data_IF_861539163733
#
_entry.id   IF_861539163733
#
_cell.length_a   1.000
_cell.length_b   1.000
_cell.length_c   1.000
_cell.angle_alpha   90.00
_cell.angle_beta   90.00
_cell.angle_gamma   90.00
#
_symmetry.space_group_name_H-M   'P 1'
#
loop_
_entity.id
_entity.type
_entity.pdbx_description
1 polymer ?
#
# COMPACT_ATOMS: atom_id res chain seq x y z
N UNK A 1 35.70 -25.58 -7.76
CA UNK A 1 35.14 -24.91 -6.53
C UNK A 1 36.33 -23.84 -6.13
N UNK A 2 36.07 -22.46 -6.33
CA UNK A 2 37.04 -21.66 -6.09
C UNK A 2 36.20 -20.71 -4.91
N UNK A 3 36.79 -21.16 -3.70
CA UNK A 3 36.94 -19.83 -2.61
C UNK A 3 36.98 -18.62 -2.65
N UNK A 4 36.28 -17.81 -2.96
CA UNK A 4 36.11 -16.26 -3.32
C UNK A 4 37.00 -16.08 -1.65
N UNK A 5 38.13 -15.17 -1.87
CA UNK A 5 38.61 -14.46 -0.95
C UNK A 5 37.46 -13.19 -0.32
N UNK A 6 36.58 -13.08 0.72
CA UNK A 6 36.05 -11.62 1.20
C UNK A 6 36.44 -10.86 0.55
N UNK A 7 35.90 -10.14 -0.36
CA UNK A 7 35.91 -8.91 -0.55
C UNK A 7 36.38 -7.83 0.71
N UNK A 8 37.26 -7.20 0.91
CA UNK A 8 37.47 -6.54 2.58
C UNK A 8 36.44 -5.49 1.99
N UNK A 9 35.49 -5.27 3.34
CA UNK A 9 34.46 -4.05 3.44
C UNK A 9 35.59 -3.39 3.76
N UNK A 10 36.65 -2.65 2.69
CA UNK A 10 36.83 -0.93 2.73
C UNK A 10 36.12 0.43 3.11
N UNK A 11 34.71 0.06 2.64
CA UNK A 11 34.41 1.19 3.32
C UNK A 11 33.65 0.66 4.39
N UNK A 12 33.48 -0.05 5.15
CA UNK A 12 33.17 -0.82 6.69
C UNK A 12 34.49 0.21 7.32
N UNK A 13 35.65 -0.30 7.10
CA UNK A 13 36.82 -0.40 7.38
C UNK A 13 37.00 1.51 7.97
N UNK A 14 36.91 1.84 6.94
CA UNK A 14 36.71 3.61 6.98
C UNK A 14 35.68 3.90 8.08
N UNK A 15 34.78 3.79 7.71
CA UNK A 15 33.35 4.35 8.70
C UNK A 15 33.56 4.19 10.10
N UNK A 16 34.03 2.72 10.68
CA UNK A 16 34.79 2.13 12.15
C UNK A 16 35.05 3.44 12.25
N UNK A 17 36.39 4.04 11.56
CA UNK A 17 37.36 5.36 12.56
C UNK A 17 36.65 6.99 12.42
N UNK A 18 35.04 6.78 12.08
CA UNK A 18 34.37 7.74 12.50
C UNK A 18 33.04 7.74 14.13
N UNK A 19 33.36 6.17 14.73
CA UNK A 19 32.63 6.21 15.59
C UNK A 19 33.33 7.00 16.89
N UNK A 20 32.51 7.74 17.75
CA UNK A 20 32.83 8.86 18.83
C UNK A 20 33.68 10.51 18.39
N UNK A 21 33.36 10.30 17.08
CA UNK A 21 33.18 11.89 16.40
C UNK A 21 32.21 12.64 16.72
N UNK A 22 32.45 13.69 16.62
CA UNK A 22 31.33 14.70 17.09
C UNK A 22 30.62 14.84 15.69
N UNK A 23 29.40 14.88 16.00
CA UNK A 23 29.10 15.15 14.13
C UNK A 23 28.05 16.54 14.57
N UNK A 24 28.07 17.30 15.80
CA UNK A 24 27.51 18.54 16.00
C UNK A 24 28.22 18.79 17.19
N UNK A 25 28.87 20.02 17.04
CA UNK A 25 29.82 20.83 18.71
C UNK A 25 28.85 22.38 18.69
N UNK A 26 28.37 22.16 19.74
CA UNK A 26 28.02 23.64 20.80
C UNK A 26 26.79 24.32 19.46
N UNK A 27 25.69 23.03 18.88
CA UNK A 27 24.74 23.28 18.15
C UNK A 27 23.76 24.57 19.07
N UNK A 28 23.16 25.41 18.30
CA UNK A 28 21.69 25.91 19.11
C UNK A 28 20.60 26.02 18.05
N UNK A 29 19.43 25.98 19.02
CA UNK A 29 18.31 25.67 18.22
C UNK A 29 18.01 27.46 17.68
N UNK A 30 17.27 26.70 16.34
CA UNK A 30 17.02 28.34 15.79
C UNK A 30 16.28 29.26 16.56
N UNK A 31 15.38 29.10 17.23
CA UNK A 31 14.01 29.31 18.06
C UNK A 31 14.20 29.01 19.10
N UNK A 32 14.25 30.11 20.34
CA UNK A 32 13.13 29.75 21.75
C UNK A 32 12.15 28.53 21.81
N UNK A 33 12.53 27.70 22.19
CA UNK A 33 10.90 26.77 23.07
C UNK A 33 9.90 27.91 22.57
N UNK A 34 8.80 27.87 22.18
CA UNK A 34 8.03 28.82 21.69
C UNK A 34 6.77 27.99 21.82
N UNK A 35 5.29 28.93 22.42
CA UNK A 35 4.24 28.51 22.43
C UNK A 35 3.45 28.35 20.50
N UNK A 36 4.08 28.84 19.86
CA UNK A 36 3.18 28.85 18.45
C UNK A 36 3.91 27.72 17.64
N UNK A 37 5.50 27.01 17.75
CA UNK A 37 5.86 25.92 17.55
C UNK A 37 4.95 24.51 18.27
N UNK A 38 5.14 24.87 19.70
CA UNK A 38 4.03 23.71 20.42
C UNK A 38 2.47 23.95 19.84
N UNK A 39 2.25 24.75 19.81
CA UNK A 39 0.60 25.01 19.32
C UNK A 39 0.18 23.76 18.13
N UNK A 40 1.47 24.07 17.23
CA UNK A 40 0.89 23.66 15.76
C UNK A 40 1.23 22.54 15.60
N UNK A 41 2.38 21.97 16.37
CA UNK A 41 2.72 20.69 16.61
C UNK A 41 1.51 19.58 17.31
N UNK A 42 0.94 20.50 18.43
CA UNK A 42 -0.18 19.75 18.83
C UNK A 42 -1.47 19.79 17.83
N UNK A 43 -1.86 20.36 17.22
CA UNK A 43 -2.65 20.39 16.19
C UNK A 43 -2.68 19.23 15.21
N UNK A 44 -1.50 19.65 14.78
CA UNK A 44 -1.17 18.27 13.87
C UNK A 44 -0.94 16.96 14.45
N UNK A 45 -0.45 16.84 15.38
CA UNK A 45 -0.67 15.51 16.15
C UNK A 45 -2.10 14.76 16.66
N UNK A 46 -2.57 16.08 16.86
CA UNK A 46 -4.05 15.70 17.79
C UNK A 46 -3.71 15.86 18.77
N UNK A 47 -2.82 16.24 20.10
CA UNK A 47 -2.62 15.85 20.66
C UNK A 47 -2.96 17.41 21.69
N UNK A 48 -4.06 17.13 22.38
CA UNK A 48 -4.92 17.85 23.20
C UNK A 48 -4.91 18.05 25.08
N UNK A 49 -3.31 17.91 25.11
CA UNK A 49 -3.21 17.76 26.46
C UNK A 49 -3.12 19.04 27.44
N UNK A 50 -3.66 19.36 27.84
CA UNK A 50 -3.97 21.25 28.60
C UNK A 50 -2.34 21.38 29.08
N UNK A 51 -1.32 20.50 29.30
CA UNK A 51 -0.46 20.96 29.68
C UNK A 51 0.87 21.80 29.18
N UNK A 52 0.29 21.56 27.62
CA UNK A 52 0.98 22.32 26.84
C UNK A 52 0.29 23.54 26.49
N UNK A 53 -0.52 24.28 26.54
CA UNK A 53 -1.46 25.32 26.82
C UNK A 53 -1.35 26.40 27.62
N UNK A 54 -1.69 27.47 27.66
CA UNK A 54 -1.55 28.72 28.46
C UNK A 54 -0.32 29.16 29.20
N UNK A 55 0.11 30.31 30.22
CA UNK A 55 1.26 30.53 30.80
C UNK A 55 1.77 29.79 31.47
N UNK A 56 1.75 28.62 31.78
CA UNK A 56 2.63 27.65 32.57
C UNK A 56 2.86 26.78 31.56
N UNK A 57 2.99 26.59 30.36
CA UNK A 57 3.18 25.92 29.32
C UNK A 57 4.65 25.14 29.43
N UNK A 58 4.62 23.76 28.79
CA UNK A 58 5.67 22.67 28.59
C UNK A 58 5.46 22.45 27.28
N UNK A 59 6.63 22.57 27.03
CA UNK A 59 6.62 21.82 25.28
C UNK A 59 6.31 20.12 25.55
N UNK A 60 5.69 19.32 24.86
CA UNK A 60 5.31 18.19 24.75
C UNK A 60 7.02 17.38 24.37
N UNK A 61 7.04 16.35 25.29
CA UNK A 61 8.06 16.05 25.61
C UNK A 61 8.81 15.19 24.31
N UNK A 62 8.30 14.63 23.57
CA UNK A 62 8.48 14.66 22.07
C UNK A 62 8.77 15.64 21.16
N UNK A 63 8.31 16.43 21.29
CA UNK A 63 9.17 17.72 20.12
C UNK A 63 11.10 18.05 20.71
N UNK A 64 11.47 17.28 21.30
CA UNK A 64 12.63 17.84 21.97
C UNK A 64 13.81 17.27 20.69
N UNK A 65 13.33 16.52 20.06
CA UNK A 65 14.14 17.00 18.34
C UNK A 65 13.69 17.86 17.51
N UNK A 66 12.70 18.35 17.63
CA UNK A 66 11.97 19.58 16.59
C UNK A 66 12.87 21.01 17.01
N UNK A 67 13.10 21.53 18.26
CA UNK A 67 14.16 21.67 18.59
C UNK A 67 15.39 22.02 18.17
N UNK A 68 15.82 21.13 17.86
CA UNK A 68 17.45 21.01 17.55
C UNK A 68 17.45 21.05 15.73
N UNK A 69 16.27 20.54 15.44
CA UNK A 69 15.92 20.61 13.46
C UNK A 69 17.11 21.69 13.05
N UNK A 70 17.64 21.13 11.94
CA UNK A 70 18.05 21.86 11.20
C UNK A 70 17.20 22.71 9.37
N UNK A 71 16.36 22.39 10.00
CA UNK A 71 15.11 22.40 9.32
C UNK A 71 15.06 22.62 7.53
N UNK A 72 14.45 23.54 6.65
CA UNK A 72 14.87 24.09 5.03
C UNK A 72 16.09 24.47 4.91
N UNK A 73 17.16 25.49 6.10
CA UNK A 73 18.42 25.88 5.60
C UNK A 73 19.31 24.80 5.96
N UNK A 74 18.76 23.58 6.83
CA UNK A 74 19.83 22.61 7.06
C UNK A 74 20.54 23.32 8.45
N UNK A 75 21.65 22.54 8.97
CA UNK A 75 22.75 22.66 10.08
C UNK A 75 23.45 23.82 10.21
N UNK A 76 23.55 24.75 10.63
CA UNK A 76 24.39 25.52 10.55
C UNK A 76 26.04 24.88 11.34
N UNK A 77 25.57 24.09 12.68
CA UNK A 77 26.81 23.75 13.19
C UNK A 77 27.24 22.17 12.85
N UNK A 78 26.95 21.75 12.04
CA UNK A 78 27.16 20.58 11.50
C UNK A 78 28.76 20.50 11.43
N UNK A 79 29.07 19.37 11.82
CA UNK A 79 30.76 19.10 11.76
C UNK A 79 31.20 18.56 10.71
N UNK A 80 32.10 18.40 9.82
CA UNK A 80 32.62 17.91 8.08
C UNK A 80 32.78 16.50 9.01
N UNK A 81 33.25 15.53 10.03
CA UNK A 81 32.65 14.57 9.60
C UNK A 81 31.79 13.60 9.74
N UNK A 82 30.60 14.33 9.98
CA UNK A 82 29.56 13.77 9.72
C UNK A 82 29.22 14.04 7.90
N UNK A 83 29.37 14.95 7.45
CA UNK A 83 29.05 15.25 6.16
C UNK A 83 30.02 13.66 5.33
N UNK A 84 31.48 13.92 5.50
CA UNK A 84 32.25 13.14 4.99
C UNK A 84 31.87 11.59 5.36
N UNK A 85 31.37 11.05 6.50
CA UNK A 85 30.72 9.71 6.62
C UNK A 85 29.28 9.61 5.70
N UNK A 86 28.37 10.62 5.57
CA UNK A 86 27.11 10.47 4.76
C UNK A 86 27.55 10.50 3.41
N UNK A 87 29.34 10.96 2.76
CA UNK A 87 29.34 11.56 1.66
C UNK A 87 30.23 9.83 1.06
N UNK A 88 30.83 9.39 2.21
CA UNK A 88 31.34 7.83 2.31
C UNK A 88 30.72 6.82 1.78
N UNK A 89 29.61 6.81 2.33
CA UNK A 89 28.66 5.73 2.53
C UNK A 89 27.72 6.15 0.91
N UNK A 90 27.40 7.55 0.51
CA UNK A 90 26.77 7.90 -1.12
C UNK A 90 27.80 6.88 -1.75
N UNK A 91 29.23 7.34 -2.01
CA UNK A 91 30.23 6.71 -2.87
C UNK A 91 30.06 4.88 -3.00
N UNK A 92 30.02 4.52 -1.84
CA UNK A 92 29.42 3.00 -1.78
C UNK A 92 28.24 2.58 -1.89
N UNK A 93 27.69 3.40 -2.77
CA UNK A 93 26.40 3.00 -3.70
C UNK A 93 25.18 3.06 -2.55
N UNK A 94 25.39 3.28 -1.37
CA UNK A 94 24.48 3.30 -0.23
C UNK A 94 23.45 4.89 -0.22
N UNK A 95 23.08 5.10 -1.44
CA UNK A 95 22.46 6.62 -1.85
C UNK A 95 20.90 7.09 -1.42
N UNK A 96 20.39 5.64 -0.66
CA UNK A 96 18.91 5.62 0.32
C UNK A 96 19.34 5.87 1.59
N UNK A 97 18.23 6.45 2.58
CA UNK A 97 18.03 6.62 4.00
C UNK A 97 16.60 6.23 4.40
N UNK A 98 16.97 5.56 5.76
CA UNK A 98 15.38 4.99 6.27
C UNK A 98 15.86 5.22 7.80
N UNK A 99 14.95 5.71 8.84
CA UNK A 99 15.04 5.81 10.25
C UNK A 99 14.87 4.78 10.76
N UNK A 100 15.53 3.79 11.32
CA UNK A 100 15.19 2.65 12.15
C UNK A 100 14.31 2.53 13.61
N UNK A 101 15.62 3.12 14.21
CA UNK A 101 15.24 3.58 15.98
C UNK A 101 15.16 4.50 16.64
N UNK A 102 14.36 5.39 17.09
CA UNK A 102 14.62 6.42 17.78
C UNK A 102 14.47 6.26 19.74
N UNK A 103 15.08 6.74 20.23
CA UNK A 103 15.19 6.32 21.82
C UNK A 103 15.66 7.80 22.39
N UNK A 104 14.76 8.49 23.08
CA UNK A 104 14.43 9.72 23.60
C UNK A 104 14.24 9.40 25.57
N UNK A 105 15.34 10.40 26.07
CA UNK A 105 15.23 9.94 27.49
C UNK A 105 15.03 11.58 27.58
N UNK A 106 14.18 11.94 28.58
CA UNK A 106 13.56 13.23 28.76
C UNK A 106 14.07 13.50 30.65
N UNK A 107 14.64 14.19 30.94
CA UNK A 107 15.42 14.37 31.91
C UNK A 107 14.38 15.43 32.39
N UNK A 108 14.23 16.68 32.11
CA UNK A 108 13.00 18.06 32.72
C UNK A 108 12.18 18.52 31.39
N UNK A 109 11.04 18.79 31.63
CA UNK A 109 10.45 19.24 30.70
C UNK A 109 10.98 20.82 29.96
N UNK A 110 10.79 21.06 29.04
CA UNK A 110 10.76 22.19 28.12
C UNK A 110 10.05 23.29 28.11
N UNK A 111 10.65 24.60 28.51
CA UNK A 111 9.39 25.55 28.74
C UNK A 111 9.23 26.37 27.24
N UNK A 112 8.61 27.51 27.36
CA UNK A 112 8.40 28.60 26.73
C UNK A 112 9.87 29.47 26.87
N UNK A 113 10.59 29.95 26.12
CA UNK A 113 11.78 30.73 26.45
C UNK A 113 13.10 30.02 26.56
N UNK A 114 13.15 28.77 26.88
CA UNK A 114 14.43 27.86 27.02
C UNK A 114 15.06 27.76 25.37
N UNK A 115 16.46 27.98 25.29
CA UNK A 115 17.37 27.92 24.36
C UNK A 115 18.03 26.78 24.66
N UNK A 116 17.66 26.51 23.70
CA UNK A 116 18.10 25.17 23.44
C UNK A 116 19.51 25.08 22.63
N UNK A 117 20.74 24.21 23.38
CA UNK A 117 21.85 23.96 22.81
C UNK A 117 21.74 22.62 22.70
N UNK A 118 22.78 21.96 21.67
CA UNK A 118 23.01 20.47 21.79
C UNK A 118 24.75 19.93 20.79
N UNK A 119 24.65 18.80 21.52
CA UNK A 119 25.67 17.96 20.75
C UNK A 119 25.39 17.15 20.72
N UNK A 120 26.04 16.10 19.04
CA UNK A 120 25.59 15.35 18.55
C UNK A 120 27.05 14.54 18.36
N UNK A 121 27.13 13.67 18.25
CA UNK A 121 28.43 12.22 18.51
C UNK A 121 27.75 11.16 17.33
N UNK A 122 28.85 10.73 16.37
CA UNK A 122 28.67 9.24 16.18
C UNK A 122 28.75 8.40 17.18
N UNK A 123 27.53 7.93 17.68
CA UNK A 123 27.95 6.42 18.44
C UNK A 123 28.34 5.40 18.07
N UNK A 124 27.76 5.45 17.21
CA UNK A 124 27.99 3.59 16.53
C UNK A 124 27.91 3.03 14.97
N UNK A 125 28.58 3.02 14.24
CA UNK A 125 29.01 2.24 13.13
C UNK A 125 28.69 1.30 12.31
N UNK A 126 27.75 0.30 12.47
CA UNK A 126 27.58 -0.83 11.98
C UNK A 126 28.18 -1.19 10.63
N UNK A 127 28.93 -2.74 11.16
CA UNK A 127 29.16 -3.54 9.81
C UNK A 127 28.08 -3.33 8.66
N UNK A 128 28.80 -4.05 7.47
CA UNK A 128 27.61 -3.83 6.50
C UNK A 128 26.72 -4.84 6.51
N UNK A 129 25.09 -5.15 6.14
CA UNK A 129 24.31 -5.52 6.59
C UNK A 129 23.42 -5.23 5.55
N UNK A 130 22.67 -7.04 4.67
CA UNK A 130 21.49 -6.91 3.96
C UNK A 130 20.22 -7.22 4.60
N UNK A 131 19.32 -6.12 4.03
CA UNK A 131 18.08 -6.17 4.79
C UNK A 131 17.12 -6.21 3.30
N UNK A 132 15.51 -6.42 3.67
CA UNK A 132 14.60 -5.99 2.75
C UNK A 132 14.49 -5.46 1.70
N UNK A 133 15.14 -3.80 2.62
CA UNK A 133 14.78 -2.99 2.15
C UNK A 133 16.35 -2.47 0.80
N UNK A 134 17.48 -3.74 1.22
CA UNK A 134 18.85 -3.10 0.40
C UNK A 134 20.40 -3.76 1.31
N UNK A 135 20.98 -3.73 0.42
CA UNK A 135 22.30 -3.95 1.44
C UNK A 135 23.03 -2.38 1.66
N UNK A 136 23.42 -2.41 3.17
CA UNK A 136 24.36 -1.13 3.70
C UNK A 136 24.83 -0.92 4.95
N UNK A 137 24.67 0.02 5.51
CA UNK A 137 25.54 0.12 7.13
C UNK A 137 24.09 1.05 8.04
N UNK A 138 24.14 0.90 9.20
CA UNK A 138 23.65 1.47 10.19
C UNK A 138 24.77 2.40 10.95
N UNK A 139 24.09 3.49 11.16
CA UNK A 139 24.39 4.54 11.81
C UNK A 139 23.57 5.06 12.76
N UNK A 140 23.99 4.96 13.95
CA UNK A 140 23.92 5.32 15.34
C UNK A 140 24.39 6.88 15.70
N UNK A 141 23.54 7.98 15.79
CA UNK A 141 23.86 8.94 16.18
C UNK A 141 23.10 9.43 18.21
N UNK A 142 24.00 9.78 18.48
CA UNK A 142 23.84 10.34 20.16
C UNK A 142 23.51 11.87 20.36
N UNK A 143 22.70 12.86 20.44
CA UNK A 143 22.31 14.01 20.45
C UNK A 143 22.08 13.99 22.16
N UNK A 144 22.83 15.03 22.75
CA UNK A 144 22.74 15.70 24.16
C UNK A 144 22.07 17.02 23.94
N UNK A 145 20.59 17.45 24.85
CA UNK A 145 20.20 18.23 24.64
C UNK A 145 20.41 19.07 25.96
N UNK A 146 20.85 20.34 25.95
CA UNK A 146 21.22 21.19 27.05
C UNK A 146 19.94 23.09 27.06
N UNK A 147 19.86 22.97 28.66
CA UNK A 147 19.57 24.35 28.31
C UNK A 147 20.15 25.12 29.47
N UNK A 148 20.37 26.33 29.66
CA UNK A 148 21.75 26.56 30.00
C UNK A 148 23.27 26.30 30.39
N UNK A 149 23.20 25.10 29.87
CA UNK A 149 24.34 23.68 30.05
C UNK A 149 24.22 22.59 31.22
N UNK A 150 22.71 22.50 31.37
CA UNK A 150 22.40 21.56 32.10
C UNK A 150 21.24 20.62 30.79
N UNK A 151 21.82 19.10 31.23
CA UNK A 151 21.26 18.26 30.62
C UNK A 151 19.63 18.12 30.73
N UNK A 152 18.75 18.16 29.03
CA UNK A 152 17.57 18.28 29.64
C UNK A 152 16.91 16.88 28.84
N UNK A 153 17.62 16.71 28.17
CA UNK A 153 16.61 15.06 27.27
C UNK A 153 18.33 14.48 26.33
N UNK A 154 18.22 13.58 25.97
CA UNK A 154 19.45 12.48 25.04
C UNK A 154 18.02 12.02 23.95
N UNK A 155 18.64 12.16 22.70
CA UNK A 155 18.22 11.55 21.68
C UNK A 155 19.19 10.64 21.22
N UNK A 156 19.02 9.23 20.97
CA UNK A 156 19.82 8.13 20.01
C UNK A 156 19.00 8.04 18.77
N UNK A 157 19.36 8.66 17.79
CA UNK A 157 19.02 8.08 16.47
C UNK A 157 19.45 7.25 15.49
N UNK A 158 18.58 6.13 14.89
CA UNK A 158 19.47 5.26 14.00
C UNK A 158 18.66 5.35 12.79
N UNK A 159 19.78 5.40 11.99
CA UNK A 159 19.27 5.10 10.60
C UNK A 159 20.04 3.98 10.00
N UNK A 160 19.32 3.80 8.30
CA UNK A 160 20.04 2.30 7.63
C UNK A 160 19.79 3.22 6.54
N UNK A 161 21.51 3.63 6.07
CA UNK A 161 21.91 4.45 4.86
C UNK A 161 22.11 2.83 3.37
N UNK A 162 21.83 2.39 2.54
CA UNK A 162 21.69 1.64 1.98
C UNK A 162 21.40 1.27 0.35
N UNK A 163 21.93 0.57 -0.40
CA UNK A 163 21.69 0.54 -1.69
C UNK A 163 20.33 -0.38 -1.62
N UNK A 164 19.08 1.06 -2.48
CA UNK A 164 18.28 -0.23 -2.76
C UNK A 164 17.99 -1.11 -3.72
N UNK A 165 17.34 -2.33 -2.93
CA UNK A 165 17.44 -3.89 -3.45
C UNK A 165 16.71 -3.58 -4.69
N UNK A 166 16.78 -4.13 -6.18
CA UNK A 166 16.25 -3.94 -7.32
C UNK A 166 15.27 -4.80 -7.31
N UNK A 167 14.21 -3.96 -7.24
CA UNK A 167 12.32 -4.41 -6.83
C UNK A 167 12.46 -5.33 -8.08
N UNK A 168 12.63 -6.37 -8.16
CA UNK A 168 12.04 -7.24 -9.56
C UNK A 168 10.68 -7.19 -9.44
N UNK A 169 10.32 -6.40 -11.19
CA UNK A 169 8.78 -6.36 -11.42
C UNK A 169 8.00 -7.50 -10.77
N UNK A 170 6.80 -6.75 -10.33
CA UNK A 170 5.94 -7.66 -10.04
C UNK A 170 5.60 -8.77 -10.62
N UNK A 171 5.89 -9.99 -10.39
CA UNK A 171 5.13 -11.47 -11.32
C UNK A 171 3.99 -11.04 -12.07
N UNK A 172 3.56 -11.46 -13.31
CA UNK A 172 2.94 -10.70 -13.95
C UNK A 172 1.76 -11.86 -12.77
N UNK A 173 0.20 -10.99 -13.32
CA UNK A 173 -0.87 -11.28 -12.21
C UNK A 173 -1.26 -12.63 -13.06
N UNK A 174 -1.47 -13.83 -11.83
CA UNK A 174 -2.19 -14.87 -12.01
C UNK A 174 -3.68 -14.80 -12.89
N UNK A 175 -3.80 -15.36 -14.08
CA UNK A 175 -4.84 -15.67 -15.22
C UNK A 175 -6.08 -15.95 -14.82
N UNK A 176 -7.29 -15.24 -14.90
CA UNK A 176 -8.64 -15.82 -14.76
C UNK A 176 -8.60 -17.29 -15.32
N UNK A 177 -9.32 -17.83 -14.55
CA UNK A 177 -9.16 -19.31 -14.92
C UNK A 177 -10.46 -19.04 -15.64
N UNK A 178 -10.16 -19.76 -16.87
CA UNK A 178 -11.23 -20.71 -17.85
C UNK A 178 -12.42 -21.00 -17.53
N UNK A 179 -13.67 -21.00 -18.12
CA UNK A 179 -14.61 -21.34 -18.17
C UNK A 179 -14.34 -23.06 -18.58
N UNK A 180 -14.94 -24.02 -17.76
CA UNK A 180 -15.22 -25.42 -18.39
C UNK A 180 -16.22 -25.45 -19.74
N UNK A 181 -15.64 -25.89 -20.46
CA UNK A 181 -16.82 -25.48 -21.99
C UNK A 181 -16.58 -27.01 -22.13
N UNK A 182 -18.29 -27.47 -22.29
CA UNK A 182 -18.71 -28.77 -22.63
C UNK A 182 -19.69 -28.54 -23.76
N UNK A 183 -20.62 -29.71 -24.24
CA UNK A 183 -21.50 -29.60 -25.54
C UNK A 183 -22.54 -28.84 -25.13
N UNK A 184 -23.09 -29.00 -23.43
CA UNK A 184 -24.53 -28.74 -23.42
C UNK A 184 -24.02 -26.69 -22.82
N UNK A 185 -23.39 -26.74 -22.84
CA UNK A 185 -23.05 -25.13 -22.47
C UNK A 185 -22.40 -23.84 -23.42
N UNK A 186 -21.81 -24.48 -24.32
CA UNK A 186 -20.99 -23.90 -25.80
C UNK A 186 -21.75 -23.08 -26.06
N UNK A 187 -23.03 -22.85 -26.37
CA UNK A 187 -23.86 -22.26 -27.67
C UNK A 187 -23.73 -20.55 -26.12
N UNK A 188 -23.95 -20.83 -25.13
CA UNK A 188 -23.54 -19.43 -23.94
C UNK A 188 -22.61 -19.11 -23.90
N UNK A 189 -21.51 -19.78 -24.32
CA UNK A 189 -20.21 -19.56 -24.07
C UNK A 189 -19.97 -18.37 -25.07
N UNK A 190 -20.24 -19.58 -26.62
CA UNK A 190 -20.42 -18.59 -28.25
C UNK A 190 -20.82 -17.38 -28.10
N UNK A 191 -21.88 -17.45 -27.13
CA UNK A 191 -23.20 -16.52 -27.36
C UNK A 191 -21.69 -15.08 -26.80
N UNK A 192 -21.39 -15.45 -25.01
CA UNK A 192 -20.44 -14.26 -24.34
C UNK A 192 -19.49 -14.06 -25.52
N UNK A 193 -18.77 -14.60 -26.01
CA UNK A 193 -17.77 -14.33 -27.10
C UNK A 193 -17.97 -13.12 -27.79
N UNK A 194 -19.30 -13.52 -28.29
CA UNK A 194 -19.69 -12.46 -29.24
C UNK A 194 -20.64 -11.38 -28.82
N UNK A 195 -20.15 -11.43 -27.67
CA UNK A 195 -20.95 -9.90 -26.50
C UNK A 195 -22.58 -10.05 -26.41
N UNK A 196 -23.37 -11.09 -26.14
CA UNK A 196 -24.86 -11.57 -26.28
C UNK A 196 -24.71 -12.36 -25.23
N UNK A 197 -25.69 -11.95 -24.29
CA UNK A 197 -26.39 -13.07 -22.92
C UNK A 197 -27.01 -13.67 -23.43
N UNK A 198 -26.97 -15.00 -23.69
CA UNK A 198 -28.51 -15.70 -24.27
C UNK A 198 -28.73 -16.66 -23.09
N UNK A 199 -30.12 -16.73 -23.46
CA UNK A 199 -30.84 -17.99 -22.35
C UNK A 199 -31.46 -19.04 -23.12
N UNK A 200 -31.50 -20.28 -22.53
CA UNK A 200 -31.55 -21.26 -23.01
C UNK A 200 -33.10 -21.63 -22.82
N UNK A 201 -33.94 -21.55 -23.95
CA UNK A 201 -35.71 -21.61 -23.76
C UNK A 201 -35.81 -22.92 -24.45
N UNK A 202 -36.98 -23.79 -23.97
CA UNK A 202 -37.11 -24.79 -24.43
C UNK A 202 -38.29 -24.81 -25.61
N UNK A 203 -38.11 -25.54 -26.47
CA UNK A 203 -38.87 -25.53 -28.23
C UNK A 203 -40.04 -25.70 -27.95
N UNK A 204 -40.57 -26.67 -26.67
CA UNK A 204 -42.15 -26.87 -26.67
C UNK A 204 -42.48 -26.17 -25.61
N UNK A 205 -42.15 -26.06 -24.86
CA UNK A 205 -43.03 -25.61 -23.66
C UNK A 205 -42.91 -24.25 -23.68
N UNK A 206 -42.22 -23.40 -23.72
CA UNK A 206 -41.34 -22.01 -24.13
C UNK A 206 -40.25 -21.47 -22.80
N UNK A 207 -40.19 -22.56 -21.77
CA UNK A 207 -39.18 -22.62 -20.44
C UNK A 207 -37.96 -22.24 -20.27
N UNK A 208 -37.26 -21.13 -20.25
CA UNK A 208 -36.29 -20.08 -20.33
C UNK A 208 -35.93 -20.91 -18.45
N UNK A 209 -34.40 -21.11 -19.06
CA UNK A 209 -33.14 -21.99 -17.85
C UNK A 209 -31.95 -21.04 -18.14
N UNK A 210 -31.73 -21.12 -17.20
CA UNK A 210 -30.12 -20.56 -16.67
C UNK A 210 -29.73 -21.36 -15.12
N UNK A 211 -28.58 -22.39 -15.04
CA UNK A 211 -27.71 -23.07 -16.62
C UNK A 211 -28.31 -23.33 -17.36
N UNK A 212 -27.57 -23.61 -18.56
CA UNK A 212 -28.33 -24.45 -19.24
C UNK A 212 -28.26 -25.96 -19.19
N UNK A 213 -28.87 -26.65 -19.64
CA UNK A 213 -29.16 -28.11 -19.06
C UNK A 213 -29.53 -28.88 -20.32
N UNK A 214 -29.35 -30.33 -20.56
CA UNK A 214 -29.53 -30.71 -22.28
C UNK A 214 -30.73 -31.24 -22.46
N UNK A 215 -32.00 -30.91 -21.22
CA UNK A 215 -33.29 -30.93 -21.35
C UNK A 215 -34.09 -30.22 -20.60
N UNK A 216 -35.15 -29.44 -20.84
CA UNK A 216 -36.43 -29.16 -20.13
C UNK A 216 -36.51 -29.86 -18.78
N UNK A 217 -36.50 -29.30 -17.61
CA UNK A 217 -36.60 -29.55 -16.04
C UNK A 217 -38.50 -29.07 -16.13
N UNK A 218 -39.00 -28.71 -16.79
CA UNK A 218 -40.57 -28.48 -16.69
C UNK A 218 -41.46 -30.02 -17.61
N UNK A 219 -41.16 -30.19 -19.03
CA UNK A 219 -41.95 -31.58 -19.32
C UNK A 219 -40.60 -32.06 -20.29
N UNK A 220 -39.53 -32.40 -19.87
CA UNK A 220 -38.56 -32.95 -20.57
C UNK A 220 -37.77 -32.97 -22.12
N UNK A 221 -38.53 -32.26 -22.84
CA UNK A 221 -37.97 -32.17 -23.98
C UNK A 221 -36.97 -31.61 -23.73
N UNK A 222 -36.11 -32.53 -24.96
CA UNK A 222 -34.23 -32.07 -25.37
C UNK A 222 -34.23 -31.23 -26.32
N UNK A 223 -35.08 -30.64 -26.69
CA UNK A 223 -34.82 -29.47 -27.92
C UNK A 223 -35.24 -28.42 -27.48
N UNK A 224 -34.35 -27.66 -27.59
CA UNK A 224 -34.55 -25.94 -27.66
C UNK A 224 -33.46 -25.07 -28.22
N UNK A 225 -34.13 -24.00 -28.13
CA UNK A 225 -33.64 -22.36 -28.61
C UNK A 225 -32.62 -21.45 -28.04
N UNK A 226 -32.82 -20.62 -28.40
CA UNK A 226 -31.90 -19.05 -27.27
C UNK A 226 -32.99 -18.17 -27.57
N UNK A 227 -33.17 -17.05 -26.63
CA UNK A 227 -33.39 -15.53 -26.43
C UNK A 227 -32.29 -14.92 -26.01
N UNK A 228 -32.09 -13.65 -26.83
CA UNK A 228 -31.01 -13.06 -26.22
C UNK A 228 -31.56 -12.14 -24.74
N UNK A 229 -31.03 -11.69 -24.06
CA UNK A 229 -31.32 -11.48 -22.57
C UNK A 229 -31.53 -9.63 -23.22
N UNK A 230 -32.26 -8.97 -22.39
CA UNK A 230 -32.28 -7.63 -22.56
C UNK A 230 -30.94 -6.89 -21.77
N UNK A 231 -30.34 -7.42 -20.84
CA UNK A 231 -28.92 -7.61 -20.36
C UNK A 231 -28.81 -6.75 -18.93
N UNK A 232 -30.38 -6.65 -18.10
CA UNK A 232 -30.92 -5.78 -17.42
C UNK A 232 -31.73 -6.28 -16.33
N UNK A 233 -31.11 -6.51 -15.01
CA UNK A 233 -30.94 -7.17 -13.67
C UNK A 233 -31.15 -6.47 -12.68
N UNK A 234 -31.21 -7.14 -11.40
CA UNK A 234 -31.50 -6.90 -10.01
C UNK A 234 -30.31 -7.62 -9.60
N UNK A 235 -29.75 -7.19 -8.37
CA UNK A 235 -28.81 -7.89 -7.25
C UNK A 235 -29.77 -8.44 -6.22
N UNK A 236 -29.97 -10.48 -6.52
CA UNK A 236 -30.88 -11.24 -5.45
C UNK A 236 -30.60 -11.13 -4.36
N UNK A 237 -28.76 -11.82 -4.78
CA UNK A 237 -27.92 -12.13 -3.27
C UNK A 237 -26.62 -11.76 -3.57
N UNK A 238 -25.91 -11.65 -2.87
CA UNK A 238 -23.90 -11.48 -3.01
C UNK A 238 -23.49 -12.05 -1.79
N UNK A 239 -22.04 -12.25 -2.28
CA UNK A 239 -20.97 -12.89 -1.21
C UNK A 239 -20.04 -11.49 -1.65
N UNK A 240 -19.42 -11.01 -0.47
CA UNK A 240 -17.49 -10.27 -1.24
C UNK A 240 -16.72 -11.31 -0.54
N UNK A 241 -15.85 -11.43 -1.11
CA UNK A 241 -14.42 -12.31 -0.90
C UNK A 241 -13.34 -11.23 -0.26
N UNK A 242 -12.97 -11.63 0.90
CA UNK A 242 -11.96 -11.36 1.43
C UNK A 242 -11.13 -11.97 1.95
N UNK A 243 -10.87 -13.16 2.18
CA UNK A 243 -9.96 -14.27 2.24
C UNK A 243 -10.43 -15.52 2.22
N UNK A 244 -9.61 -16.33 2.29
CA UNK A 244 -8.44 -16.21 1.44
C UNK A 244 -8.05 -15.60 -0.12
N UNK A 245 -6.82 -14.63 -0.36
CA UNK A 245 -7.17 -13.88 -1.38
C UNK A 245 -7.06 -15.17 -2.55
N UNK A 246 -7.85 -15.11 -3.41
CA UNK A 246 -7.59 -16.22 -4.82
C UNK A 246 -6.70 -15.71 -6.17
N UNK A 247 -5.70 -15.68 -6.33
CA UNK A 247 -4.46 -15.39 -7.21
C UNK A 247 -4.80 -14.37 -8.25
N UNK A 248 -5.75 -15.01 -8.98
CA UNK A 248 -6.74 -14.32 -10.21
C UNK A 248 -7.60 -13.14 -9.90
N UNK A 249 -7.98 -12.77 -8.53
CA UNK A 249 -8.61 -12.10 -8.30
C UNK A 249 -8.39 -10.49 -7.31
N UNK A 250 -8.53 -9.57 -7.00
CA UNK A 250 -8.08 -8.49 -6.44
C UNK A 250 -9.28 -8.18 -5.37
N UNK A 251 -8.71 -8.87 -4.15
CA UNK A 251 -9.72 -8.59 -3.29
C UNK A 251 -9.63 -7.48 -2.33
N UNK A 252 -11.12 -6.70 -1.81
CA UNK A 252 -12.03 -7.36 -1.75
C UNK A 252 -12.70 -7.45 -3.10
N UNK A 253 -13.48 -8.10 -3.77
CA UNK A 253 -14.65 -8.48 -4.33
C UNK A 253 -15.95 -8.95 -4.27
N UNK A 254 -17.17 -8.80 -4.89
CA UNK A 254 -18.51 -9.02 -5.13
C UNK A 254 -18.58 -10.08 -6.28
N UNK A 255 -19.70 -11.02 -6.09
CA UNK A 255 -19.60 -12.29 -6.99
C UNK A 255 -21.88 -11.77 -6.12
N UNK A 256 -21.84 -11.74 -7.13
CA UNK A 256 -23.63 -11.27 -6.87
C UNK A 256 -24.38 -12.50 -7.78
N UNK A 257 -25.74 -13.07 -7.15
CA UNK A 257 -26.77 -13.82 -7.69
C UNK A 257 -27.57 -12.76 -8.34
N UNK A 258 -27.54 -12.74 -9.88
CA UNK A 258 -28.15 -11.42 -10.38
C UNK A 258 -29.81 -12.10 -10.17
N UNK A 259 -31.24 -11.76 -10.63
CA UNK A 259 -32.45 -11.83 -11.38
C UNK A 259 -32.56 -11.30 -12.25
N UNK A 260 -32.35 -11.57 -13.55
CA UNK A 260 -32.56 -11.27 -15.21
C UNK A 260 -33.68 -10.86 -14.77
N UNK A 261 -34.09 -9.67 -16.07
CA UNK A 261 -35.39 -9.41 -16.45
C UNK A 261 -36.55 -10.39 -16.94
N UNK A 262 -35.80 -11.10 -17.62
CA UNK A 262 -36.65 -12.51 -17.99
C UNK A 262 -36.98 -13.68 -17.35
N UNK A 263 -36.34 -13.78 -15.86
CA UNK A 263 -36.90 -14.53 -14.68
C UNK A 263 -35.70 -15.37 -14.18
N UNK A 264 -34.93 -15.77 -15.11
CA UNK A 264 -33.59 -16.72 -14.80
C UNK A 264 -32.85 -15.70 -13.90
N UNK A 265 -31.95 -16.46 -13.11
CA UNK A 265 -30.81 -15.93 -12.33
C UNK A 265 -29.28 -16.76 -12.84
N UNK A 266 -28.33 -15.79 -12.63
CA UNK A 266 -27.34 -15.73 -12.96
C UNK A 266 -26.17 -15.44 -11.82
N UNK A 267 -24.91 -16.04 -11.70
CA UNK A 267 -23.85 -16.14 -10.71
C UNK A 267 -22.93 -15.24 -11.77
N UNK A 268 -22.24 -14.36 -11.04
CA UNK A 268 -21.37 -13.38 -12.05
C UNK A 268 -20.82 -11.70 -10.96
N UNK A 269 -20.09 -11.55 -11.30
CA UNK A 269 -19.01 -9.98 -10.57
C UNK A 269 -19.96 -9.01 -10.83
N UNK A 270 -20.37 -8.22 -9.58
CA UNK A 270 -20.67 -7.10 -9.52
C UNK A 270 -19.62 -6.11 -9.54
N UNK A 271 -19.73 -4.61 -10.68
CA UNK A 271 -18.71 -4.16 -10.75
C UNK A 271 -19.62 -2.70 -11.26
N UNK A 272 -18.47 -1.62 -11.04
CA UNK A 272 -19.27 -0.07 -11.00
C UNK A 272 -19.07 0.57 -9.96
N UNK A 273 -19.04 -0.19 -8.22
CA UNK A 273 -19.10 0.30 -7.09
C UNK A 273 -18.39 -0.33 -5.97
N UNK A 274 -17.65 0.34 -5.31
CA UNK A 274 -16.97 -0.46 -4.21
C UNK A 274 -17.68 -1.69 -3.75
N UNK A 275 -17.08 -2.82 -3.42
CA UNK A 275 -17.72 -4.40 -2.16
C UNK A 275 -18.55 -3.39 -1.47
N UNK A 276 -18.76 -2.80 -0.43
CA UNK A 276 -19.44 -2.47 0.82
C UNK A 276 -19.95 -1.60 0.62
N UNK A 277 -20.59 -1.44 -1.03
CA UNK A 277 -21.76 -0.35 -1.38
C UNK A 277 -23.18 -1.26 -2.38
N UNK A 278 -22.63 -2.79 -2.36
CA UNK A 278 -23.35 -3.70 -3.17
C UNK A 278 -24.49 -3.72 -2.37
N UNK A 279 -25.74 -4.13 -2.93
CA UNK A 279 -26.96 -4.55 -1.88
C UNK A 279 -27.60 -5.15 -2.34
N UNK A 280 -28.82 -5.58 -1.61
CA UNK A 280 -29.60 -6.58 -2.52
C UNK A 280 -30.54 -5.62 -2.98
N UNK A 281 -31.30 -5.71 -4.45
CA UNK A 281 -32.23 -4.77 -5.39
C UNK A 281 -31.59 -3.94 -5.96
N UNK A 282 -29.89 -4.09 -5.92
CA UNK A 282 -29.38 -3.20 -7.15
C UNK A 282 -29.85 -3.54 -8.54
N UNK A 283 -30.42 -1.90 -9.40
CA UNK A 283 -30.52 -2.68 -10.87
C UNK A 283 -28.84 -2.32 -11.09
N UNK A 284 -28.59 -3.63 -12.04
CA UNK A 284 -27.45 -3.56 -12.98
C UNK A 284 -27.60 -3.77 -14.26
N UNK A 285 -26.75 -3.61 -15.12
CA UNK A 285 -26.33 -3.93 -16.27
C UNK A 285 -25.60 -5.16 -16.97
N UNK A 286 -26.19 -6.16 -17.97
CA UNK A 286 -24.99 -6.76 -18.02
C UNK A 286 -23.74 -5.61 -18.80
N UNK A 287 -22.51 -6.36 -18.89
CA UNK A 287 -20.94 -5.93 -19.08
C UNK A 287 -19.84 -7.05 -19.57
N UNK A 288 -19.50 -7.11 -21.34
CA UNK A 288 -18.45 -8.03 -21.32
C UNK A 288 -17.40 -7.46 -20.99
N UNK A 289 -16.36 -8.00 -20.34
CA UNK A 289 -15.17 -7.83 -19.86
C UNK A 289 -14.08 -8.96 -20.49
N UNK A 290 -13.09 -8.15 -21.33
CA UNK A 290 -12.30 -8.80 -21.86
C UNK A 290 -10.94 -9.02 -20.66
N UNK A 291 -10.52 -10.03 -20.80
CA UNK A 291 -9.32 -10.24 -19.55
C UNK A 291 -8.06 -10.86 -20.72
N UNK A 292 -7.30 -10.14 -20.64
CA UNK A 292 -6.12 -10.29 -21.28
C UNK A 292 -5.06 -11.83 -21.07
N UNK A 293 -3.82 -11.90 -21.82
CA UNK A 293 -3.14 -13.34 -21.24
C UNK A 293 -1.96 -12.69 -19.60
N UNK A 294 -1.88 -11.19 -19.15
CA UNK A 294 -1.33 -10.77 -18.32
C UNK A 294 -2.06 -10.58 -17.06
N UNK A 295 -3.16 -11.21 -17.35
CA UNK A 295 -4.21 -11.28 -15.93
C UNK A 295 -4.20 -9.43 -15.33
N UNK A 296 -4.15 -8.42 -16.67
CA UNK A 296 -4.98 -7.03 -16.07
C UNK A 296 -6.43 -6.81 -16.47
N UNK A 297 -6.98 -6.80 -15.32
CA UNK A 297 -8.21 -5.99 -15.66
C UNK A 297 -8.71 -4.92 -16.50
N UNK A 298 -8.97 -4.86 -17.89
CA UNK A 298 -9.26 -3.77 -18.84
C UNK A 298 -8.22 -3.28 -19.71
N UNK A 299 -6.86 -4.41 -19.94
CA UNK A 299 -6.42 -4.31 -21.44
C UNK A 299 -6.94 -4.64 -22.34
N UNK A 300 -6.95 -3.32 -23.76
CA UNK A 300 -7.31 -3.24 -24.62
C UNK A 300 -6.32 -4.25 -25.24
N UNK A 301 -6.34 -5.83 -25.07
CA UNK A 301 -5.52 -6.32 -25.58
C UNK A 301 -6.52 -7.19 -26.63
N UNK A 302 -5.53 -6.52 -28.23
CA UNK A 302 -6.52 -7.58 -29.28
C UNK A 302 -5.63 -8.59 -29.72
N UNK A 303 -5.35 -9.36 -28.89
CA UNK A 303 -4.39 -11.22 -28.98
C UNK A 303 -5.66 -11.90 -28.47
N UNK A 304 -4.45 -12.78 -30.14
CA UNK A 304 -5.77 -14.35 -29.64
C UNK A 304 -5.39 -15.06 -28.55
N UNK A 305 -6.60 -15.58 -27.81
CA UNK A 305 -6.56 -15.97 -26.87
C UNK A 305 -7.10 -15.15 -25.40
N UNK A 306 -7.89 -13.99 -25.62
CA UNK A 306 -8.34 -13.12 -24.95
C UNK A 306 -9.81 -13.61 -24.04
N UNK A 307 -10.15 -14.11 -22.92
CA UNK A 307 -11.14 -14.54 -21.97
C UNK A 307 -12.34 -13.07 -22.36
N UNK A 308 -13.58 -13.57 -22.54
CA UNK A 308 -14.36 -12.67 -22.54
C UNK A 308 -15.84 -13.05 -21.14
N UNK A 309 -15.82 -12.64 -20.47
CA UNK A 309 -17.34 -13.08 -19.40
C UNK A 309 -18.10 -12.10 -19.22
N UNK A 310 -18.95 -12.37 -18.88
CA UNK A 310 -19.94 -11.51 -18.43
C UNK A 310 -20.21 -10.81 -17.08
N UNK A 311 -19.87 -9.84 -16.65
CA UNK A 311 -20.03 -8.88 -15.54
C UNK A 311 -21.23 -8.16 -15.53
N UNK A 312 -22.16 -7.97 -14.11
CA UNK A 312 -23.01 -7.12 -14.06
C UNK A 312 -22.44 -5.95 -13.40
N UNK A 313 -22.91 -4.18 -14.05
CA UNK A 313 -21.95 -3.72 -13.66
C UNK A 313 -23.57 -2.48 -13.09
N UNK A 314 -23.26 -1.81 -11.95
CA UNK A 314 -24.35 -1.03 -10.83
C UNK A 314 -24.70 0.29 -12.07
N UNK A 315 -25.75 0.14 -12.28
CA UNK A 315 -26.57 1.39 -13.00
C UNK A 315 -26.92 2.50 -11.78
N UNK A 316 -26.36 3.69 -11.91
CA UNK A 316 -26.57 4.22 -10.97
C UNK A 316 -28.02 4.95 -11.84
N UNK A 317 -29.42 5.04 -10.67
CA UNK A 317 -29.92 5.52 -10.78
C UNK A 317 -29.99 7.45 -10.59
N UNK A 318 -30.48 7.60 -12.22
CA UNK A 318 -30.93 9.29 -11.72
C UNK A 318 -31.70 9.50 -10.01
N UNK A 319 -30.84 9.79 -8.66
CA UNK A 319 -31.50 9.83 -7.72
C UNK A 319 -31.37 11.10 -7.44
#
# INVERSE_FOLDING_TARGET
MSAGVPETDEPGVRLAGYEGRAAAVAGVGKDPVNLPMIRHWCEAMGDTNPGYAGPDAVAPPTMLQAWTMGGLSGHVGRTGAYDELVGLLDAAGCTSVVATDCEQEYLRPLRPGDEVAFDTVIEAVSERKTTKLGTGYFVTTRTDVRVAGELVGTHRFRILKYAPARREPPAPRPRRPRPVVNRDNAGFWEGVAGHRLLIQRCAECGTLRHPWLPGCNACGCPEWDTVEASGEGTVHSYVVMHHPPFPAFDPPYAVGLIQLAEGVRMVSNVVGVPYDKVRIGLPVRVEFRRYGADGADGGGGDGEGALVLPVFRVVEGEG
#
